data_IF_125447283630
#
_entry.id   IF_125447283630
#
_cell.length_a   1.000
_cell.length_b   1.000
_cell.length_c   1.000
_cell.angle_alpha   90.00
_cell.angle_beta   90.00
_cell.angle_gamma   90.00
#
_symmetry.space_group_name_H-M   'P 1'
#
loop_
_entity.id
_entity.type
_entity.pdbx_description
1 polymer ?
#
# COMPACT_ATOMS: atom_id res chain seq x y z
N UNK A 1 37.23 -33.89 -35.74
CA UNK A 1 36.72 -32.34 -36.24
C UNK A 1 35.64 -32.58 -37.32
N UNK A 2 34.49 -32.45 -37.23
CA UNK A 2 33.18 -32.76 -37.97
C UNK A 2 32.71 -31.85 -38.36
N UNK A 3 31.60 -31.99 -39.10
CA UNK A 3 30.77 -30.62 -39.92
C UNK A 3 29.24 -30.67 -39.31
N UNK A 4 29.26 -29.27 -39.33
CA UNK A 4 27.47 -29.07 -38.54
C UNK A 4 26.62 -29.74 -39.24
N UNK A 5 25.91 -30.34 -38.51
CA UNK A 5 24.41 -30.75 -39.05
C UNK A 5 23.38 -29.91 -39.12
N UNK A 6 22.41 -29.41 -40.35
CA UNK A 6 21.53 -28.80 -40.06
C UNK A 6 20.37 -29.26 -39.07
N UNK A 7 19.57 -28.69 -38.28
CA UNK A 7 18.58 -29.16 -37.40
C UNK A 7 17.31 -27.77 -37.86
N UNK A 8 16.72 -27.93 -38.61
CA UNK A 8 15.63 -28.76 -38.69
C UNK A 8 14.30 -27.94 -38.05
N UNK A 9 13.47 -27.18 -39.15
CA UNK A 9 13.14 -26.12 -39.05
C UNK A 9 11.48 -26.68 -38.41
N UNK A 10 11.40 -26.97 -37.23
CA UNK A 10 10.43 -27.24 -36.43
C UNK A 10 9.89 -26.47 -35.18
N UNK A 11 10.54 -25.29 -34.82
CA UNK A 11 10.74 -24.83 -33.81
C UNK A 11 9.68 -23.64 -33.92
N UNK A 12 9.06 -23.43 -34.68
CA UNK A 12 8.58 -21.57 -35.15
C UNK A 12 6.89 -22.15 -34.73
N UNK A 13 6.60 -23.55 -34.84
CA UNK A 13 4.80 -24.17 -35.59
C UNK A 13 4.44 -24.13 -33.69
N UNK A 14 5.15 -24.38 -32.68
CA UNK A 14 4.54 -24.32 -31.24
C UNK A 14 4.37 -23.56 -30.46
N UNK A 15 5.08 -22.20 -30.70
CA UNK A 15 4.45 -20.81 -30.08
C UNK A 15 3.42 -19.99 -30.02
N UNK A 16 2.60 -20.45 -31.83
CA UNK A 16 1.58 -19.52 -32.02
C UNK A 16 0.34 -20.29 -31.36
N UNK A 17 0.25 -21.84 -30.52
CA UNK A 17 -0.34 -22.56 -30.42
C UNK A 17 -1.02 -22.27 -29.02
N UNK A 18 -0.53 -21.95 -28.48
CA UNK A 18 0.07 -21.27 -26.58
C UNK A 18 -1.09 -20.29 -26.27
N UNK A 19 -0.93 -19.11 -27.63
CA UNK A 19 -1.65 -17.58 -27.29
C UNK A 19 -3.18 -17.72 -27.47
N UNK A 20 -4.15 -18.46 -28.36
CA UNK A 20 -5.35 -18.37 -28.34
C UNK A 20 -6.20 -19.51 -26.83
N UNK A 21 -5.77 -19.77 -26.18
CA UNK A 21 -6.68 -20.33 -25.00
C UNK A 21 -6.69 -18.80 -23.46
N UNK A 22 -5.85 -18.16 -23.76
CA UNK A 22 -6.08 -16.83 -22.71
C UNK A 22 -7.22 -16.15 -23.25
N UNK A 23 -8.20 -15.90 -23.75
CA UNK A 23 -9.52 -14.83 -24.40
C UNK A 23 -10.90 -15.49 -23.88
N UNK A 24 -11.02 -16.76 -23.52
CA UNK A 24 -12.35 -17.53 -23.40
C UNK A 24 -12.57 -16.93 -21.30
N UNK A 25 -11.74 -16.14 -20.81
CA UNK A 25 -12.46 -16.23 -19.53
C UNK A 25 -13.31 -14.68 -19.58
N UNK A 26 -14.43 -15.12 -19.91
CA UNK A 26 -15.74 -14.32 -18.94
C UNK A 26 -15.39 -14.26 -17.45
N UNK A 27 -15.11 -13.22 -16.83
CA UNK A 27 -15.32 -12.72 -15.49
C UNK A 27 -15.03 -13.73 -14.36
N UNK A 28 -14.94 -13.06 -13.53
CA UNK A 28 -15.42 -11.69 -12.75
C UNK A 28 -14.13 -10.76 -12.53
N UNK A 29 -14.30 -9.65 -12.22
CA UNK A 29 -13.50 -8.61 -11.18
C UNK A 29 -12.58 -9.24 -11.28
N UNK A 30 -10.87 -7.88 -11.35
CA UNK A 30 -9.60 -8.12 -10.58
C UNK A 30 -10.37 -8.19 -9.27
N UNK A 31 -9.68 -9.29 -8.65
CA UNK A 31 -9.13 -9.58 -7.39
C UNK A 31 -8.35 -8.85 -6.47
N UNK A 32 -7.85 -8.24 -7.06
CA UNK A 32 -7.48 -6.46 -6.42
C UNK A 32 -8.25 -6.45 -5.14
N UNK A 33 -8.73 -6.84 -4.02
CA UNK A 33 -9.75 -6.42 -3.16
C UNK A 33 -9.58 -4.78 -3.41
N UNK A 34 -10.58 -4.24 -3.71
CA UNK A 34 -10.54 -2.83 -3.27
C UNK A 34 -10.43 -2.79 -1.61
N UNK A 35 -9.94 -2.82 -0.56
CA UNK A 35 -10.26 -2.39 0.82
C UNK A 35 -12.02 -1.77 1.20
N UNK A 36 -12.37 -2.36 2.22
CA UNK A 36 -13.38 -2.20 2.62
C UNK A 36 -13.55 -0.41 2.74
N UNK A 37 -14.35 0.50 2.69
CA UNK A 37 -13.77 1.80 2.98
C UNK A 37 -13.24 2.10 4.46
N UNK A 38 -14.44 1.18 5.38
CA UNK A 38 -13.94 1.03 6.69
C UNK A 38 -12.25 0.65 7.13
N UNK A 39 -12.11 -0.37 6.63
CA UNK A 39 -10.26 -0.96 6.25
C UNK A 39 -9.69 0.08 6.01
N UNK A 40 -9.86 0.44 4.82
CA UNK A 40 -8.91 1.58 4.22
C UNK A 40 -8.77 2.73 5.59
N UNK A 41 -9.61 3.68 5.87
CA UNK A 41 -9.83 4.43 6.57
C UNK A 41 -8.67 3.96 8.16
N UNK A 42 -9.08 2.96 8.54
CA UNK A 42 -8.56 2.21 9.53
C UNK A 42 -6.86 1.71 9.53
N UNK A 43 -6.34 1.78 8.09
CA UNK A 43 -4.99 1.32 7.64
C UNK A 43 -4.54 2.81 8.02
N UNK A 44 -5.17 4.12 7.32
CA UNK A 44 -4.80 5.49 7.32
C UNK A 44 -4.74 6.02 8.44
N UNK A 45 -5.53 5.30 9.45
CA UNK A 45 -5.31 6.01 10.82
C UNK A 45 -4.04 5.24 11.81
N UNK A 46 -4.17 3.89 11.57
CA UNK A 46 -2.72 3.16 11.82
C UNK A 46 -1.26 3.79 11.53
N UNK A 47 -1.69 4.05 10.17
CA UNK A 47 -0.11 4.55 9.25
C UNK A 47 0.09 6.07 9.96
N UNK A 48 -0.78 6.87 9.87
CA UNK A 48 -0.72 7.97 10.46
C UNK A 48 -0.23 8.31 12.00
N UNK A 49 -0.68 7.81 13.00
CA UNK A 49 -0.34 7.54 13.64
C UNK A 49 1.15 6.88 14.07
N UNK A 50 1.81 6.51 13.56
CA UNK A 50 2.90 5.31 13.24
C UNK A 50 3.55 6.69 13.13
N UNK A 51 3.55 7.39 11.70
CA UNK A 51 4.49 8.15 11.33
C UNK A 51 4.69 9.24 12.15
N UNK A 52 3.57 9.99 13.17
CA UNK A 52 3.45 10.57 13.86
C UNK A 52 4.75 10.57 14.99
N UNK A 53 4.60 9.19 15.58
CA UNK A 53 5.32 8.48 16.71
C UNK A 53 7.01 8.13 16.15
N UNK A 54 7.56 8.06 14.89
CA UNK A 54 8.20 7.83 14.45
C UNK A 54 9.15 9.09 14.23
N UNK A 55 8.00 9.95 13.49
CA UNK A 55 8.73 11.59 13.57
C UNK A 55 9.03 12.11 15.21
N UNK A 56 8.68 12.07 15.98
CA UNK A 56 8.41 12.37 17.25
C UNK A 56 10.02 11.82 17.77
N UNK A 57 9.65 11.00 17.38
CA UNK A 57 11.09 9.88 17.84
C UNK A 57 12.60 10.66 17.20
N UNK A 58 12.36 10.78 16.14
CA UNK A 58 13.72 11.63 15.47
C UNK A 58 14.14 12.67 15.36
N UNK A 59 12.94 13.80 15.67
CA UNK A 59 12.85 15.08 16.43
C UNK A 59 13.61 15.05 17.34
N UNK A 60 13.22 14.02 18.09
CA UNK A 60 14.08 13.80 20.18
C UNK A 60 15.10 13.49 19.13
N UNK A 61 16.11 12.49 18.98
CA UNK A 61 17.21 12.20 18.69
C UNK A 61 17.95 13.64 17.99
N UNK A 62 17.36 14.01 16.80
CA UNK A 62 17.92 15.04 16.08
C UNK A 62 18.60 16.09 17.00
N UNK A 63 17.63 16.64 17.87
CA UNK A 63 17.63 17.06 19.07
C UNK A 63 19.01 17.11 20.12
N UNK A 64 18.81 15.77 20.34
CA UNK A 64 19.78 15.36 21.43
C UNK A 64 21.31 15.45 20.16
N UNK A 65 21.30 15.01 19.17
CA UNK A 65 22.54 15.04 18.33
C UNK A 65 23.18 16.52 18.27
N UNK A 66 22.50 17.70 18.37
CA UNK A 66 22.34 19.14 18.20
C UNK A 66 22.03 19.57 16.79
N UNK A 67 21.20 18.39 15.89
CA UNK A 67 20.88 19.36 14.19
C UNK A 67 20.09 19.51 14.15
N UNK A 68 20.11 21.23 14.67
CA UNK A 68 18.62 21.59 14.53
C UNK A 68 17.94 22.10 13.07
N UNK A 69 18.59 21.71 12.10
CA UNK A 69 18.00 21.33 10.94
C UNK A 69 17.17 20.44 10.57
N UNK A 70 17.34 19.34 10.71
CA UNK A 70 16.70 17.81 10.95
C UNK A 70 16.07 17.82 12.04
N UNK A 71 16.10 18.64 13.55
CA UNK A 71 14.88 18.26 14.00
C UNK A 71 13.62 19.51 13.33
N UNK A 72 13.91 20.21 12.97
CA UNK A 72 13.28 21.29 12.46
C UNK A 72 12.44 20.58 11.53
N UNK A 73 12.90 19.96 10.07
CA UNK A 73 12.21 19.09 9.33
C UNK A 73 11.33 18.19 9.98
N UNK A 74 11.54 16.90 10.96
CA UNK A 74 11.01 15.94 11.76
C UNK A 74 10.13 16.85 12.76
N UNK A 75 10.16 18.01 13.33
CA UNK A 75 8.81 18.59 13.54
C UNK A 75 7.82 18.86 12.76
N UNK A 76 7.79 19.02 11.21
CA UNK A 76 7.48 19.56 10.48
C UNK A 76 6.19 18.15 9.87
N UNK A 77 6.99 17.55 9.44
CA UNK A 77 6.50 16.27 9.18
C UNK A 77 6.04 15.37 10.08
N UNK A 78 6.46 15.40 11.81
CA UNK A 78 5.40 14.73 12.68
C UNK A 78 3.90 16.01 12.41
N UNK A 79 4.01 17.15 12.53
CA UNK A 79 2.82 17.94 12.51
C UNK A 79 1.67 17.77 10.72
N UNK A 80 2.55 17.06 10.25
CA UNK A 80 2.18 16.65 9.05
C UNK A 80 1.13 15.35 9.18
N UNK A 81 2.16 14.33 9.82
CA UNK A 81 1.29 13.32 10.33
C UNK A 81 0.11 13.55 11.12
N UNK A 82 0.25 14.23 12.06
CA UNK A 82 -0.66 14.56 12.74
C UNK A 82 -1.88 14.70 12.65
N UNK A 83 -1.87 15.96 11.57
CA UNK A 83 -2.77 16.54 10.81
C UNK A 83 -4.02 15.50 10.24
N UNK A 84 -3.06 14.22 9.59
CA UNK A 84 -3.86 13.19 8.73
C UNK A 84 -4.16 12.46 9.43
N UNK A 85 -3.61 12.19 10.52
CA UNK A 85 -4.20 10.93 11.51
C UNK A 85 -5.62 11.67 12.36
N UNK A 86 -5.20 12.97 12.62
CA UNK A 86 -6.54 13.50 12.85
C UNK A 86 -8.06 14.20 11.96
N UNK A 87 -7.90 14.07 10.57
CA UNK A 87 -8.82 13.64 9.55
C UNK A 87 -9.17 12.39 9.10
N UNK A 88 -8.18 11.31 9.31
CA UNK A 88 -8.35 10.23 9.09
C UNK A 88 -9.23 9.53 10.27
N UNK A 89 -9.23 9.78 11.82
CA UNK A 89 -10.33 9.62 12.67
C UNK A 89 -11.46 10.04 12.63
N UNK A 90 -11.56 11.29 12.23
CA UNK A 90 -12.75 11.90 12.14
C UNK A 90 -13.64 10.79 10.94
N UNK A 91 -12.78 10.74 9.83
CA UNK A 91 -13.54 10.33 8.53
C UNK A 91 -14.15 8.80 9.46
N UNK A 92 -13.29 8.31 10.24
CA UNK A 92 -13.18 6.40 10.62
C UNK A 92 -14.77 6.70 11.45
N UNK A 93 -14.67 7.54 12.57
CA UNK A 93 -15.79 8.09 13.00
C UNK A 93 -17.32 7.79 12.76
N UNK A 94 -17.09 9.34 11.63
CA UNK A 94 -18.16 9.41 10.51
C UNK A 94 -18.94 8.35 9.95
N UNK A 95 -17.77 7.68 9.35
CA UNK A 95 -17.61 5.87 8.75
C UNK A 95 -18.50 5.03 9.88
N UNK A 96 -18.43 4.79 11.04
CA UNK A 96 -18.88 3.71 11.96
C UNK A 96 -20.23 4.79 12.07
N UNK A 97 -20.51 5.82 12.32
CA UNK A 97 -21.99 6.06 12.71
C UNK A 97 -22.58 6.17 11.51
N UNK A 98 -22.33 6.15 10.38
CA UNK A 98 -23.50 5.88 9.24
C UNK A 98 -23.14 4.84 8.71
N UNK A 99 -22.74 3.91 8.74
CA UNK A 99 -22.65 2.39 8.80
C UNK A 99 -22.33 1.26 10.50
N UNK A 100 -23.52 1.42 10.79
CA UNK A 100 -23.21 0.77 12.61
C UNK A 100 -23.07 -0.54 12.28
N UNK A 101 -23.57 -1.10 11.27
CA UNK A 101 -23.68 -2.60 11.10
C UNK A 101 -22.23 -3.28 10.41
N UNK A 102 -20.97 -2.37 10.49
CA UNK A 102 -19.68 -2.36 9.76
C UNK A 102 -19.06 -1.82 10.18
N UNK A 103 -19.34 -1.54 11.56
CA UNK A 103 -18.42 -0.45 12.26
C UNK A 103 -16.89 -1.34 12.30
N UNK A 104 -15.57 -0.72 12.36
CA UNK A 104 -14.50 -1.35 12.26
C UNK A 104 -13.80 0.06 13.04
N UNK A 105 -12.97 -0.83 14.28
CA UNK A 105 -12.25 -0.39 15.20
C UNK A 105 -10.28 -0.21 14.90
N UNK A 106 -10.08 1.00 15.22
CA UNK A 106 -8.06 0.63 15.37
C UNK A 106 -7.73 -0.41 15.37
N UNK A 107 -8.62 -1.24 16.60
CA UNK A 107 -7.95 -2.49 17.32
C UNK A 107 -8.52 -3.88 16.89
N UNK A 108 -9.01 -3.85 15.86
CA UNK A 108 -9.91 -5.25 15.25
C UNK A 108 -9.02 -6.05 14.65
N UNK A 109 -7.98 -5.42 14.53
CA UNK A 109 -6.72 -5.71 13.55
C UNK A 109 -5.20 -6.07 13.94
#
# INVERSE_FOLDING_TARGET
MHPIPAISRCFAAGLAGLLVTAVLGCGPRNTWVNPDHGQFLVEKVKVNRNAYLRYAQAEEESRRDGNAADSARYQEAKEAARKEYDRYSRELSAYNAAHPGKAVTEDAL
#
